data_IF_536657818293
#
_entry.id   IF_536657818293
#
_cell.length_a   1.000
_cell.length_b   1.000
_cell.length_c   1.000
_cell.angle_alpha   90.00
_cell.angle_beta   90.00
_cell.angle_gamma   90.00
#
_symmetry.space_group_name_H-M   'P 1'
#
loop_
_entity.id
_entity.type
_entity.pdbx_description
1 polymer ?
#
# COMPACT_ATOMS: atom_id res chain seq x y z
N UNK A 1 49.84 33.49 -22.51
CA UNK A 1 48.65 32.79 -21.59
C UNK A 1 48.40 31.22 -21.94
N UNK A 2 49.09 30.69 -21.27
CA UNK A 2 48.54 28.75 -21.11
C UNK A 2 47.62 28.62 -20.03
N UNK A 3 46.39 28.81 -20.55
CA UNK A 3 45.38 28.18 -19.34
C UNK A 3 45.65 26.76 -19.32
N UNK A 4 46.84 25.96 -18.79
CA UNK A 4 46.47 25.02 -18.19
C UNK A 4 45.60 24.40 -17.67
N UNK A 5 44.81 23.44 -18.99
CA UNK A 5 43.32 22.83 -18.58
C UNK A 5 43.77 21.22 -18.38
N UNK A 6 44.62 21.11 -16.97
CA UNK A 6 44.62 20.34 -16.27
C UNK A 6 42.89 20.12 -15.51
N UNK A 7 42.49 19.87 -16.92
CA UNK A 7 41.35 19.07 -17.13
C UNK A 7 40.84 18.26 -15.81
N UNK A 8 39.67 18.35 -14.52
CA UNK A 8 39.66 17.64 -13.28
C UNK A 8 39.22 16.50 -13.75
N UNK A 9 39.53 15.92 -14.59
CA UNK A 9 39.48 14.20 -15.03
C UNK A 9 39.44 13.42 -13.96
N UNK A 10 40.62 13.56 -12.82
CA UNK A 10 40.54 13.15 -11.53
C UNK A 10 39.37 13.34 -10.74
N UNK A 11 38.74 14.14 -10.92
CA UNK A 11 37.04 14.74 -9.87
C UNK A 11 36.06 13.66 -10.56
N UNK A 12 36.09 13.83 -11.85
CA UNK A 12 35.50 13.06 -12.47
C UNK A 12 35.25 11.58 -13.29
N UNK A 13 36.59 10.99 -12.55
CA UNK A 13 36.49 9.78 -12.73
C UNK A 13 36.30 9.24 -11.59
N UNK A 14 36.51 10.27 -9.87
CA UNK A 14 36.61 9.62 -8.70
C UNK A 14 34.90 9.57 -8.67
N UNK A 15 34.22 10.70 -9.19
CA UNK A 15 32.60 10.85 -9.10
C UNK A 15 31.96 9.30 -9.96
N UNK A 16 32.58 9.35 -11.19
CA UNK A 16 32.05 8.13 -11.90
C UNK A 16 31.98 6.55 -10.98
N UNK A 17 32.86 6.40 -10.57
CA UNK A 17 33.73 5.28 -10.01
C UNK A 17 32.84 5.58 -8.50
N UNK A 18 32.70 6.35 -8.19
CA UNK A 18 32.14 6.34 -6.76
C UNK A 18 30.69 6.27 -6.87
N UNK A 19 29.73 7.15 -7.95
CA UNK A 19 28.44 6.16 -8.68
C UNK A 19 28.48 4.95 -8.53
N UNK A 20 29.13 4.55 -9.61
CA UNK A 20 29.02 2.89 -9.84
C UNK A 20 29.28 2.25 -8.51
N UNK A 21 29.93 2.18 -8.01
CA UNK A 21 29.95 1.39 -6.62
C UNK A 21 28.14 2.15 -5.65
N UNK A 22 28.33 2.97 -5.68
CA UNK A 22 27.07 3.77 -4.82
C UNK A 22 25.54 2.74 -5.23
N UNK A 23 25.54 2.78 -6.25
CA UNK A 23 24.51 2.32 -7.50
C UNK A 23 24.91 0.72 -7.20
N UNK A 24 25.87 -0.21 -7.27
CA UNK A 24 26.04 -1.49 -7.29
C UNK A 24 25.54 -1.55 -6.16
N UNK A 25 25.85 -1.48 -4.51
CA UNK A 25 26.21 -1.30 -3.09
C UNK A 25 24.34 -1.59 -3.46
N UNK A 26 23.57 0.07 -3.79
CA UNK A 26 22.03 0.15 -3.67
C UNK A 26 21.76 -1.01 -3.89
N UNK A 27 21.97 -0.99 -5.41
CA UNK A 27 21.04 -2.63 -6.38
C UNK A 27 21.21 -3.52 -5.83
N UNK A 28 22.01 -4.26 -4.79
CA UNK A 28 22.38 -5.67 -4.27
C UNK A 28 22.23 -5.50 -2.65
N UNK A 29 22.26 -4.63 -2.05
CA UNK A 29 21.88 -4.60 -0.44
C UNK A 29 20.38 -4.11 -0.13
N UNK A 30 20.00 -3.37 -1.46
CA UNK A 30 18.67 -2.38 -0.99
C UNK A 30 17.94 -2.60 -2.54
N UNK A 31 17.50 -3.91 -2.77
CA UNK A 31 16.94 -3.64 -4.36
C UNK A 31 15.37 -3.10 -4.06
N UNK A 32 15.27 -1.93 -4.90
CA UNK A 32 14.19 -1.20 -4.94
C UNK A 32 12.79 -2.12 -5.66
N UNK A 33 12.06 -2.76 -4.35
CA UNK A 33 11.09 -3.60 -4.80
C UNK A 33 9.89 -2.92 -5.72
N UNK A 34 9.98 -2.57 -6.75
CA UNK A 34 9.17 -2.02 -7.41
C UNK A 34 8.11 -3.03 -7.15
N UNK A 35 7.17 -3.42 -6.10
CA UNK A 35 6.15 -4.16 -5.89
C UNK A 35 5.43 -3.75 -6.49
N UNK A 36 4.62 -4.31 -8.09
CA UNK A 36 3.91 -3.75 -9.27
C UNK A 36 3.39 -4.82 -8.29
N UNK A 37 2.71 -4.77 -6.65
CA UNK A 37 2.00 -5.44 -6.17
C UNK A 37 0.26 -5.42 -6.61
N UNK A 38 0.44 -7.03 -7.69
CA UNK A 38 -1.12 -7.21 -7.85
C UNK A 38 -1.56 -6.92 -6.14
N UNK A 39 -2.95 -6.45 -5.77
CA UNK A 39 -3.57 -7.11 -4.52
C UNK A 39 -3.72 -7.52 -3.88
N UNK A 40 -3.86 -8.99 -4.66
CA UNK A 40 -3.79 -10.32 -4.49
C UNK A 40 -2.58 -10.66 -3.69
N UNK A 41 -1.57 -10.57 -3.75
CA UNK A 41 -0.58 -10.67 -3.26
C UNK A 41 0.18 -9.77 -2.02
N UNK A 42 -0.75 -9.30 -1.69
CA UNK A 42 -0.49 -8.53 -0.37
C UNK A 42 -0.29 -9.31 0.64
N UNK A 43 0.51 -9.23 1.67
CA UNK A 43 0.91 -10.00 3.10
C UNK A 43 -0.70 -9.77 3.92
N UNK A 44 -1.23 -10.06 4.74
CA UNK A 44 -2.15 -9.93 5.81
C UNK A 44 -2.39 -8.64 6.54
N UNK A 45 -1.23 -8.10 6.28
CA UNK A 45 -0.64 -6.73 7.37
C UNK A 45 -1.06 -5.58 6.29
N UNK A 46 -0.25 -5.71 4.93
CA UNK A 46 -0.60 -4.61 3.96
C UNK A 46 -2.06 -4.49 3.74
N UNK A 47 -2.90 -5.73 3.45
CA UNK A 47 -4.76 -5.79 2.99
C UNK A 47 -5.15 -4.97 4.11
N UNK A 48 -4.62 -5.32 5.40
CA UNK A 48 -4.94 -4.71 6.41
C UNK A 48 -4.98 -3.02 6.53
N UNK A 49 -3.62 -2.66 6.35
CA UNK A 49 -3.44 -0.62 5.72
C UNK A 49 -4.41 -0.80 5.02
N UNK A 50 -4.00 -1.37 3.77
CA UNK A 50 -5.09 -1.07 2.68
C UNK A 50 -6.59 -1.03 2.62
N UNK A 51 -7.67 -1.90 4.21
CA UNK A 51 -8.90 -1.73 4.02
C UNK A 51 -8.39 -0.12 5.36
N UNK A 52 -7.65 -0.01 5.60
CA UNK A 52 -7.67 0.95 6.53
C UNK A 52 -7.86 2.49 6.22
N UNK A 53 -7.02 2.24 4.47
CA UNK A 53 -7.01 3.39 4.22
C UNK A 53 -8.27 3.64 3.11
N UNK A 54 -8.87 2.47 2.77
CA UNK A 54 -10.60 2.45 1.97
C UNK A 54 -11.53 3.21 3.04
N UNK A 55 -11.48 2.78 4.24
CA UNK A 55 -12.29 3.29 5.42
C UNK A 55 -12.56 4.58 5.58
N UNK A 56 -11.37 5.01 5.89
CA UNK A 56 -10.73 6.61 6.03
C UNK A 56 -11.14 7.18 4.64
N UNK A 57 -10.55 6.83 3.41
CA UNK A 57 -11.01 7.53 2.59
C UNK A 57 -12.86 7.74 2.44
N UNK A 58 -13.15 6.27 2.48
CA UNK A 58 -15.03 6.73 3.39
C UNK A 58 -15.14 7.77 4.06
N UNK A 59 -14.67 7.78 5.17
CA UNK A 59 -14.98 8.66 6.14
C UNK A 59 -14.74 10.11 5.76
N UNK A 60 -13.71 10.23 4.94
CA UNK A 60 -13.20 11.79 4.68
C UNK A 60 -14.38 12.47 3.27
N UNK A 61 -14.58 10.86 2.25
CA UNK A 61 -15.67 11.49 0.97
C UNK A 61 -16.72 10.27 0.87
N UNK A 62 -17.84 10.33 1.30
CA UNK A 62 -18.92 9.16 1.70
C UNK A 62 -19.12 8.63 0.37
N UNK A 63 -18.52 7.84 -0.29
CA UNK A 63 -18.64 7.04 -1.78
C UNK A 63 -18.89 5.95 -1.92
N UNK A 64 -19.58 4.90 -1.36
CA UNK A 64 -20.03 3.63 -1.03
C UNK A 64 -19.48 2.80 -1.93
N UNK A 65 -20.21 3.37 -3.34
CA UNK A 65 -20.00 2.32 -4.55
C UNK A 65 -17.92 2.15 -4.79
N UNK A 66 -17.74 3.07 -4.61
CA UNK A 66 -16.03 3.69 -5.42
C UNK A 66 -15.26 2.33 -3.90
N UNK A 67 -15.96 2.78 -2.42
CA UNK A 67 -15.13 1.59 -1.95
C UNK A 67 -15.61 0.43 -1.60
N UNK A 68 -16.80 -0.06 -2.39
CA UNK A 68 -16.83 -1.25 -2.52
C UNK A 68 -16.06 -1.84 -3.75
N UNK A 69 -16.45 -0.86 -4.75
CA UNK A 69 -15.30 -1.60 -5.97
C UNK A 69 -13.95 -1.90 -5.51
N UNK A 70 -13.30 -0.85 -4.92
CA UNK A 70 -12.13 -1.22 -4.25
C UNK A 70 -11.77 -2.41 -3.59
N UNK A 71 -12.76 -2.05 -2.67
CA UNK A 71 -12.78 -3.79 -2.08
C UNK A 71 -13.18 -5.30 -2.26
N UNK A 72 -13.25 -5.07 -3.52
CA UNK A 72 -13.87 -6.46 -4.64
C UNK A 72 -12.13 -6.83 -5.06
N UNK A 73 -11.55 -5.57 -5.11
CA UNK A 73 -9.70 -5.42 -5.90
C UNK A 73 -9.29 -6.45 -4.90
N UNK A 74 -9.53 -6.81 -3.70
CA UNK A 74 -8.54 -7.49 -2.75
C UNK A 74 -9.44 -8.74 -2.76
N UNK A 75 -10.19 -9.34 -3.22
CA UNK A 75 -11.09 -11.10 -4.06
C UNK A 75 -10.94 -11.85 -2.52
N UNK A 76 -10.82 -11.18 -1.21
CA UNK A 76 -11.24 -11.89 -0.06
C UNK A 76 -12.79 -12.29 0.23
N UNK A 77 -12.41 -13.49 0.64
CA UNK A 77 -13.93 -14.56 0.73
C UNK A 77 -14.48 -13.83 1.58
N UNK A 78 -13.98 -12.93 2.38
CA UNK A 78 -15.25 -12.58 3.63
C UNK A 78 -14.89 -11.23 3.93
N UNK A 79 -14.76 -9.98 2.89
CA UNK A 79 -14.41 -8.81 3.45
C UNK A 79 -15.06 -8.18 4.52
N UNK A 80 -16.25 -8.37 5.17
CA UNK A 80 -16.94 -8.14 5.85
C UNK A 80 -16.57 -8.95 7.65
N UNK A 81 -16.52 -10.07 7.44
CA UNK A 81 -16.04 -10.84 8.77
C UNK A 81 -14.11 -10.13 8.76
N UNK A 82 -13.48 -10.18 7.94
CA UNK A 82 -11.93 -9.48 7.65
C UNK A 82 -11.96 -7.90 8.73
N UNK A 83 -12.69 -7.45 8.37
CA UNK A 83 -13.01 -5.83 8.44
C UNK A 83 -13.08 -5.46 10.08
N UNK A 84 -14.36 -6.73 10.63
CA UNK A 84 -14.40 -6.93 12.25
C UNK A 84 -13.62 -7.28 12.46
N UNK A 85 -12.92 -8.28 12.20
CA UNK A 85 -11.53 -8.74 12.71
C UNK A 85 -10.81 -7.62 12.98
N UNK A 86 -9.88 -7.32 12.00
CA UNK A 86 -9.23 -6.10 12.00
C UNK A 86 -9.22 -4.79 13.41
N UNK A 87 -10.90 -4.61 12.93
CA UNK A 87 -11.30 -3.23 14.01
C UNK A 87 -11.36 -4.22 15.56
N UNK A 88 -11.38 -4.91 15.70
CA UNK A 88 -11.75 -5.97 17.32
C UNK A 88 -9.99 -5.90 17.67
N UNK A 89 -8.78 -6.18 16.86
CA UNK A 89 -7.68 -6.23 16.43
C UNK A 89 -7.01 -5.03 17.31
N UNK A 90 -7.22 -3.65 16.40
CA UNK A 90 -6.87 -2.60 16.29
C UNK A 90 -7.66 -1.33 17.97
N UNK A 91 -8.64 -2.49 18.16
CA UNK A 91 -9.02 -2.03 19.94
C UNK A 91 -8.56 -2.24 20.79
N UNK A 92 -8.08 -3.97 20.17
CA UNK A 92 -7.31 -4.82 21.96
C UNK A 92 -6.24 -4.29 21.60
N UNK A 93 -5.25 -3.79 20.82
CA UNK A 93 -3.77 -3.41 20.59
C UNK A 93 -3.63 -1.99 20.97
N UNK A 94 -5.11 -1.52 21.86
CA UNK A 94 -4.78 0.31 22.18
C UNK A 94 -4.60 0.83 20.94
N UNK A 95 -4.83 0.68 19.72
CA UNK A 95 -4.81 1.55 18.57
C UNK A 95 -5.85 2.46 18.28
N UNK A 96 -5.75 3.08 17.35
CA UNK A 96 -7.28 4.62 17.26
C UNK A 96 -8.48 3.91 17.05
N UNK A 97 -9.52 4.05 18.45
CA UNK A 97 -11.07 3.93 18.06
C UNK A 97 -11.52 4.58 16.91
N UNK A 98 -11.33 5.75 16.17
CA UNK A 98 -11.91 6.07 15.08
C UNK A 98 -11.77 5.46 13.60
N UNK A 99 -10.19 4.47 13.75
CA UNK A 99 -9.63 3.67 12.73
C UNK A 99 -11.27 2.29 12.86
N UNK A 100 -10.79 1.97 14.15
CA UNK A 100 -11.86 0.72 14.20
C UNK A 100 -13.37 1.04 13.95
N UNK A 101 -13.80 2.24 14.49
CA UNK A 101 -14.79 2.79 14.02
C UNK A 101 -15.29 2.95 12.31
N UNK A 102 -14.40 3.02 11.71
CA UNK A 102 -14.17 3.59 9.98
C UNK A 102 -14.34 2.02 9.96
N UNK A 103 -13.47 0.88 9.82
CA UNK A 103 -13.80 -0.58 9.63
C UNK A 103 -14.92 -1.09 9.92
N UNK A 104 -15.99 -0.67 10.61
CA UNK A 104 -17.08 -1.52 11.27
C UNK A 104 -17.97 -0.77 10.21
N UNK A 105 -18.28 0.74 10.15
CA UNK A 105 -18.92 1.11 8.94
C UNK A 105 -18.94 0.89 7.47
N UNK A 106 -17.82 0.49 7.45
CA UNK A 106 -17.43 0.01 6.42
C UNK A 106 -18.13 -1.61 5.93
N UNK A 107 -17.65 -2.32 7.09
CA UNK A 107 -18.11 -3.36 7.41
C UNK A 107 -20.01 -3.52 6.85
N UNK A 108 -20.76 -2.63 7.77
CA UNK A 108 -21.98 -2.60 7.84
C UNK A 108 -22.27 -2.37 6.51
N UNK A 109 -22.03 -1.75 5.88
CA UNK A 109 -22.03 -1.45 3.77
C UNK A 109 -21.80 -2.72 3.41
N UNK A 110 -21.31 -3.65 3.58
CA UNK A 110 -21.12 -4.62 2.83
C UNK A 110 -21.93 -5.61 3.05
N UNK A 111 -22.17 -5.85 4.61
CA UNK A 111 -23.69 -6.80 4.70
C UNK A 111 -24.60 -6.07 4.41
N UNK A 112 -24.69 -4.83 4.22
CA UNK A 112 -26.21 -4.63 3.46
C UNK A 112 -26.14 -4.57 1.92
N UNK A 113 -24.75 -4.70 1.17
CA UNK A 113 -24.97 -4.98 -0.32
C UNK A 113 -24.68 -6.65 0.16
N UNK A 114 -25.69 -6.78 -0.83
CA UNK A 114 -25.08 -8.49 -1.36
C UNK A 114 -24.27 -8.55 -2.21
N UNK A 115 -23.49 -10.12 -1.90
CA UNK A 115 -22.14 -9.74 -2.76
C UNK A 115 -22.12 -10.33 -4.05
N UNK A 116 -21.69 -9.35 -4.44
CA UNK A 116 -21.62 -9.21 -5.73
C UNK A 116 -21.25 -10.95 -6.58
N UNK A 117 -21.53 -11.86 -6.08
CA UNK A 117 -21.65 -13.15 -6.97
C UNK A 117 -22.82 -13.57 -7.17
N UNK A 118 -23.05 -13.10 -8.28
CA UNK A 118 -23.91 -13.57 -9.48
C UNK A 118 -23.21 -13.21 -10.90
N UNK A 119 -22.37 -14.53 -11.07
CA UNK A 119 -22.01 -14.78 -12.52
C UNK A 119 -23.41 -14.74 -13.19
N UNK A 120 -23.40 -14.34 -14.59
CA UNK A 120 -24.33 -15.03 -15.26
C UNK A 120 -24.04 -15.17 -17.03
N UNK A 121 -24.40 -16.13 -17.53
CA UNK A 121 -24.11 -17.44 -18.02
C UNK A 121 -23.32 -17.53 -18.86
#
# INVERSE_FOLDING_TARGET
METNNQSHLYLITGLILGAALGLLISLVIAPVVHQVALPQELSTQAKAEYRLDIARAYQAAPNPERALSRLALLNDPDPSAALIAQAQELLASGGSEDAARALVSLAGLLQSTPPASTLMP
#
